data_IF_829051477762
#
_entry.id   IF_829051477762
#
_cell.length_a   1.000
_cell.length_b   1.000
_cell.length_c   1.000
_cell.angle_alpha   90.00
_cell.angle_beta   90.00
_cell.angle_gamma   90.00
#
_symmetry.space_group_name_H-M   'P 1'
#
loop_
_entity.id
_entity.type
_entity.pdbx_description
1 polymer ?
#
# COMPACT_ATOMS: atom_id res chain seq x y z
N UNK A 1 -1.31 23.07 -8.80
CA UNK A 1 -1.49 21.09 -8.45
C UNK A 1 -0.32 20.11 -9.20
N UNK A 2 -0.32 19.99 -10.13
CA UNK A 2 0.56 19.16 -10.57
C UNK A 2 2.15 19.42 -10.45
N UNK A 3 2.47 20.03 -10.27
CA UNK A 3 3.61 20.47 -9.57
C UNK A 3 4.04 20.34 -8.09
N UNK A 4 2.88 20.37 -7.29
CA UNK A 4 3.05 19.92 -5.51
C UNK A 4 2.69 18.25 -5.36
N UNK A 5 1.88 18.07 -6.69
CA UNK A 5 1.98 16.10 -6.41
C UNK A 5 3.01 15.47 -6.84
N UNK A 6 3.82 16.26 -7.55
CA UNK A 6 5.04 15.62 -8.35
C UNK A 6 6.30 15.68 -7.31
N UNK A 7 6.39 16.95 -7.03
CA UNK A 7 7.19 16.96 -5.34
C UNK A 7 6.92 16.31 -4.19
N UNK A 8 5.85 15.85 -3.65
CA UNK A 8 5.39 14.88 -2.83
C UNK A 8 5.77 13.51 -3.35
N UNK A 9 5.59 13.36 -4.88
CA UNK A 9 6.46 11.57 -5.04
C UNK A 9 7.78 11.81 -4.76
N UNK A 10 8.65 12.67 -5.21
CA UNK A 10 9.99 12.55 -5.21
C UNK A 10 10.08 12.90 -3.61
N UNK A 11 9.66 13.66 -3.24
CA UNK A 11 10.23 13.65 -1.34
C UNK A 11 9.88 12.04 -0.94
N UNK A 12 8.83 11.40 -1.03
CA UNK A 12 8.37 10.29 -0.68
C UNK A 12 9.67 9.03 -1.18
N UNK A 13 9.91 8.93 -2.74
CA UNK A 13 10.56 8.16 -3.30
C UNK A 13 11.86 8.20 -2.33
N UNK A 14 12.17 9.43 -2.26
CA UNK A 14 13.47 10.10 -1.11
C UNK A 14 12.95 9.86 0.04
N UNK A 15 11.93 8.99 0.82
CA UNK A 15 12.08 8.94 2.32
C UNK A 15 12.01 10.37 3.29
N UNK A 16 11.93 11.34 2.16
CA UNK A 16 12.07 12.95 2.81
C UNK A 16 10.89 13.12 3.00
N UNK A 17 9.70 12.79 3.00
CA UNK A 17 8.24 13.13 2.78
C UNK A 17 7.61 12.90 4.71
N UNK A 18 8.38 11.88 4.84
CA UNK A 18 7.50 11.27 6.18
C UNK A 18 8.92 11.33 6.92
N UNK A 19 8.42 11.46 8.62
CA UNK A 19 9.10 11.60 9.68
C UNK A 19 10.25 10.57 9.98
N UNK A 20 9.16 9.48 9.85
CA UNK A 20 10.00 8.08 9.87
C UNK A 20 9.93 7.01 8.54
N UNK A 21 10.50 7.48 7.81
CA UNK A 21 10.53 6.47 6.45
C UNK A 21 10.29 4.96 6.58
N UNK A 22 11.33 4.77 7.58
CA UNK A 22 11.58 3.30 8.17
C UNK A 22 9.99 2.15 8.12
N UNK A 23 9.21 3.51 9.11
CA UNK A 23 8.02 3.10 9.31
C UNK A 23 7.07 2.61 7.82
N UNK A 24 7.26 3.70 7.40
CA UNK A 24 6.37 3.46 6.14
C UNK A 24 6.43 2.72 5.19
N UNK A 25 8.14 2.07 4.76
CA UNK A 25 8.56 1.16 4.19
C UNK A 25 7.75 -0.19 4.82
N UNK A 26 7.97 -0.23 5.89
CA UNK A 26 7.43 -1.56 6.93
C UNK A 26 5.76 -1.81 6.86
N UNK A 27 4.73 -0.38 6.92
CA UNK A 27 3.82 -0.45 6.73
C UNK A 27 2.92 -0.90 5.47
N UNK A 28 3.94 -0.44 4.33
CA UNK A 28 3.74 -0.76 2.45
C UNK A 28 4.17 -2.16 2.75
N UNK A 29 5.14 -2.44 3.62
CA UNK A 29 5.38 -4.06 2.78
C UNK A 29 4.68 -5.19 3.68
N UNK A 30 3.77 -4.56 4.53
CA UNK A 30 2.88 -5.35 5.81
C UNK A 30 1.49 -5.27 4.32
N UNK A 31 0.93 -4.28 4.05
CA UNK A 31 -0.18 -3.86 2.93
C UNK A 31 0.06 -5.32 2.19
N UNK A 32 1.40 -4.95 1.11
CA UNK A 32 1.70 -5.68 0.25
C UNK A 32 1.62 -7.49 -0.10
N UNK A 33 2.06 -7.49 1.93
CA UNK A 33 2.34 -8.87 2.41
C UNK A 33 0.59 -9.97 1.98
N UNK A 34 0.03 -8.48 3.13
CA UNK A 34 -1.70 -9.21 3.19
C UNK A 34 -2.36 -8.89 2.04
N UNK A 35 -2.10 -8.45 1.14
CA UNK A 35 -2.47 -8.09 -0.68
C UNK A 35 -2.38 -9.34 -1.01
N UNK A 36 -1.04 -9.76 -1.15
CA UNK A 36 -0.24 -10.82 -2.01
C UNK A 36 -0.77 -12.35 -1.30
N UNK A 37 -0.98 -12.35 0.08
CA UNK A 37 -1.07 -13.17 0.70
C UNK A 37 -3.17 -13.62 0.60
N UNK A 38 -3.84 -12.52 0.56
CA UNK A 38 -5.30 -12.43 0.33
C UNK A 38 -5.63 -13.04 -1.31
N UNK A 39 -5.26 -12.57 -2.44
CA UNK A 39 -4.21 -13.27 -3.55
C UNK A 39 -4.76 -14.98 -3.83
N UNK A 40 -3.51 -14.83 -3.12
CA UNK A 40 -3.11 -16.47 -3.34
C UNK A 40 -4.13 -17.77 -2.80
N UNK A 41 -5.19 -17.09 -1.74
CA UNK A 41 -5.91 -17.69 -0.77
C UNK A 41 -7.27 -17.50 -2.30
N UNK A 42 -7.91 -16.23 -2.11
CA UNK A 42 -8.70 -16.26 -3.15
C UNK A 42 -8.09 -17.26 -4.36
N UNK A 43 -7.30 -17.13 -4.82
CA UNK A 43 -7.01 -17.88 -6.41
C UNK A 43 -6.97 -19.74 -5.92
N UNK A 44 -6.70 -19.96 -4.93
CA UNK A 44 -6.61 -21.12 -5.06
C UNK A 44 -8.05 -21.77 -4.47
N UNK A 45 -8.91 -20.69 -3.71
CA UNK A 45 -10.03 -20.97 -3.43
C UNK A 45 -11.22 -21.17 -4.54
N UNK A 46 -10.77 -21.31 -5.96
CA UNK A 46 -11.60 -21.45 -7.07
C UNK A 46 -11.68 -20.35 -8.28
N UNK A 47 -11.47 -18.74 -7.46
CA UNK A 47 -12.28 -17.60 -7.82
C UNK A 47 -10.83 -17.44 -9.03
N UNK A 48 -11.35 -16.96 -10.17
CA UNK A 48 -10.66 -16.45 -11.42
C UNK A 48 -9.52 -15.77 -11.25
N UNK A 49 -8.11 -15.55 -11.58
CA UNK A 49 -7.19 -15.08 -11.34
C UNK A 49 -7.72 -12.97 -11.50
N UNK A 50 -7.87 -13.24 -12.16
CA UNK A 50 -8.76 -11.51 -12.42
C UNK A 50 -9.87 -10.93 -11.62
N UNK A 51 -10.78 -11.98 -10.68
CA UNK A 51 -11.40 -11.83 -9.71
C UNK A 51 -10.91 -11.63 -8.13
N UNK A 52 -10.12 -12.30 -8.18
CA UNK A 52 -8.83 -12.55 -6.73
C UNK A 52 -8.10 -11.02 -6.76
N UNK A 53 -7.59 -10.61 -7.83
CA UNK A 53 -6.98 -10.03 -7.99
C UNK A 53 -7.54 -8.70 -7.93
N UNK A 54 -9.11 -8.24 -8.19
CA UNK A 54 -9.99 -7.28 -7.77
C UNK A 54 -10.49 -7.09 -6.50
N UNK A 55 -10.79 -8.41 -5.95
CA UNK A 55 -11.28 -8.43 -4.50
C UNK A 55 -10.16 -8.24 -3.42
N UNK A 56 -8.64 -8.89 -4.08
CA UNK A 56 -7.46 -8.46 -2.65
C UNK A 56 -6.90 -7.33 -3.03
N UNK A 57 -6.48 -6.39 -4.22
CA UNK A 57 -6.63 -5.05 -4.33
C UNK A 57 -7.29 -4.43 -3.80
N UNK A 58 -8.60 -4.02 -3.88
CA UNK A 58 -9.63 -3.14 -3.19
C UNK A 58 -9.23 -3.71 -1.66
N UNK A 59 -9.49 -4.84 -1.29
CA UNK A 59 -9.26 -4.93 0.15
C UNK A 59 -7.79 -4.46 1.01
N UNK A 60 -6.45 -4.89 -0.21
CA UNK A 60 -5.25 -4.07 0.07
C UNK A 60 -5.40 -2.97 0.19
N UNK A 61 -5.62 -1.97 -0.87
CA UNK A 61 -6.20 -0.78 -0.56
C UNK A 61 -6.71 0.19 0.88
N UNK A 62 -7.90 -0.20 0.76
CA UNK A 62 -8.59 -0.09 2.22
C UNK A 62 -7.78 -0.33 2.73
N UNK A 63 -7.03 -1.50 2.80
CA UNK A 63 -6.43 -1.67 4.35
C UNK A 63 -4.85 -0.44 4.16
N UNK A 64 -4.91 0.15 3.23
CA UNK A 64 -3.50 1.06 3.57
C UNK A 64 -3.80 2.70 4.33
N UNK A 65 -5.10 3.21 4.35
CA UNK A 65 -5.09 4.40 5.23
C UNK A 65 -5.39 3.75 6.89
N UNK A 66 -5.81 2.24 7.14
CA UNK A 66 -5.21 2.54 8.42
C UNK A 66 -3.75 1.91 8.79
N UNK A 67 -3.34 1.08 8.11
CA UNK A 67 -1.81 1.20 8.33
C UNK A 67 -1.03 2.50 8.40
N UNK A 68 -1.17 3.18 7.32
CA UNK A 68 -0.59 4.28 7.63
C UNK A 68 -1.38 5.82 8.65
N UNK A 69 -2.38 5.51 9.40
CA UNK A 69 -2.58 5.98 10.27
C UNK A 69 -2.03 7.07 11.29
N UNK A 70 -0.66 6.17 11.56
CA UNK A 70 0.05 7.02 12.73
C UNK A 70 1.43 7.52 11.98
N UNK A 71 1.65 7.56 10.82
CA UNK A 71 2.34 7.96 9.81
C UNK A 71 2.65 10.02 10.05
N UNK A 72 3.53 9.79 10.36
CA UNK A 72 3.78 11.84 10.72
C UNK A 72 4.33 12.28 9.15
N UNK A 73 4.12 13.10 8.75
CA UNK A 73 5.30 13.51 7.46
C UNK A 73 5.77 14.67 8.12
N UNK A 74 7.21 15.01 7.48
CA UNK A 74 8.06 16.60 7.58
C UNK A 74 7.34 17.33 7.41
#
# INVERSE_FOLDING_TARGET
MWEMVKSSIVLFLQGKLFAEPAKVYRQTAIGAAFTAALLVVLAVAGLPVAGAAAVAGIAGGALQPYLFKDLRYR
#
